data_IF_857580227699
#
_entry.id   IF_857580227699
#
_cell.length_a   1.000
_cell.length_b   1.000
_cell.length_c   1.000
_cell.angle_alpha   90.00
_cell.angle_beta   90.00
_cell.angle_gamma   90.00
#
_symmetry.space_group_name_H-M   'P 1'
#
loop_
_entity.id
_entity.type
_entity.pdbx_description
1 polymer ?
#
# COMPACT_ATOMS: atom_id res chain seq x y z
N UNK A 1 37.47 38.29 -27.23
CA UNK A 1 37.10 40.18 -26.96
C UNK A 1 35.25 40.18 -25.66
N UNK A 2 35.81 40.49 -24.51
CA UNK A 2 34.89 41.12 -23.45
C UNK A 2 34.11 39.78 -22.68
N UNK A 3 34.29 39.39 -21.46
CA UNK A 3 34.66 39.41 -20.11
C UNK A 3 33.58 40.05 -19.71
N UNK A 4 33.30 39.68 -18.37
CA UNK A 4 32.97 40.40 -16.97
C UNK A 4 31.31 39.72 -16.94
N UNK A 5 30.45 39.60 -15.40
CA UNK A 5 31.47 39.20 -14.01
C UNK A 5 30.61 38.81 -13.26
N UNK A 6 30.83 37.89 -12.16
CA UNK A 6 30.62 37.74 -10.60
C UNK A 6 29.59 38.49 -10.12
N UNK A 7 28.49 37.64 -9.74
CA UNK A 7 27.66 37.72 -8.10
C UNK A 7 27.45 37.11 -7.47
N UNK A 8 28.76 36.50 -6.38
CA UNK A 8 28.50 35.66 -5.35
C UNK A 8 26.96 36.42 -4.09
N UNK A 9 26.42 35.51 -4.08
CA UNK A 9 25.49 35.43 -2.95
C UNK A 9 25.13 34.67 -1.86
N UNK A 10 26.25 34.93 -0.72
CA UNK A 10 25.73 34.25 0.14
C UNK A 10 25.15 34.72 1.06
N UNK A 11 24.14 34.04 1.51
CA UNK A 11 22.79 34.12 2.31
C UNK A 11 22.95 33.15 3.79
N UNK A 12 23.77 33.90 4.78
CA UNK A 12 24.33 33.39 6.44
C UNK A 12 22.63 33.42 7.03
N UNK A 13 22.12 31.93 6.99
CA UNK A 13 21.32 31.72 7.89
C UNK A 13 21.69 31.31 9.64
N UNK A 14 21.25 32.46 10.42
CA UNK A 14 21.51 31.89 11.32
C UNK A 14 20.77 30.91 12.44
N UNK A 15 21.27 30.06 13.01
CA UNK A 15 21.03 28.66 13.90
C UNK A 15 20.37 29.57 15.25
N UNK A 16 19.25 29.52 15.69
CA UNK A 16 18.40 29.31 16.47
C UNK A 16 18.54 28.18 17.41
N UNK A 17 18.90 27.95 18.46
CA UNK A 17 18.80 26.83 19.30
C UNK A 17 17.96 27.32 20.62
N UNK A 18 16.51 26.30 20.41
CA UNK A 18 15.78 26.82 21.82
C UNK A 18 15.85 25.69 22.17
N UNK A 19 16.30 25.74 23.59
CA UNK A 19 16.21 24.71 24.99
C UNK A 19 14.69 24.53 25.86
N UNK A 20 14.02 23.55 25.56
CA UNK A 20 12.59 23.57 26.19
C UNK A 20 13.43 22.45 27.55
N UNK A 21 13.45 22.54 28.88
CA UNK A 21 13.90 22.56 30.03
C UNK A 21 12.50 20.92 30.29
N UNK A 22 13.02 19.89 30.66
CA UNK A 22 12.24 19.05 31.61
C UNK A 22 11.36 19.63 32.72
N UNK A 23 10.02 18.95 32.67
CA UNK A 23 8.86 18.96 33.78
C UNK A 23 8.44 17.33 33.34
N UNK A 24 8.94 16.68 34.29
CA UNK A 24 8.76 15.53 34.70
C UNK A 24 7.33 15.50 36.01
N UNK A 25 5.83 14.95 36.09
CA UNK A 25 5.40 14.59 37.38
C UNK A 25 5.19 13.53 37.73
N UNK A 26 5.28 12.80 38.68
CA UNK A 26 5.04 11.32 38.90
C UNK A 26 3.72 11.68 39.76
N UNK A 27 2.29 10.37 39.38
CA UNK A 27 1.77 10.46 40.18
C UNK A 27 1.93 9.29 41.08
N UNK A 28 1.83 9.19 42.36
CA UNK A 28 1.59 8.72 43.76
C UNK A 28 0.57 7.48 43.76
N UNK A 29 0.62 6.01 44.05
CA UNK A 29 0.06 4.94 44.23
C UNK A 29 -0.95 5.53 45.06
N UNK A 30 -2.26 4.52 44.42
CA UNK A 30 -3.71 4.46 45.50
C UNK A 30 -3.69 2.61 45.42
N UNK A 31 -3.33 2.29 46.94
CA UNK A 31 -3.86 1.03 47.24
C UNK A 31 -5.38 1.21 47.53
N UNK A 32 -6.20 -0.23 46.74
CA UNK A 32 -7.23 -0.47 47.01
C UNK A 32 -7.42 -1.64 47.48
N UNK A 33 -7.91 -1.38 49.15
CA UNK A 33 -8.41 -3.04 49.81
C UNK A 33 -9.83 -3.84 49.13
N UNK A 34 -9.63 -5.45 49.49
CA UNK A 34 -10.62 -5.66 49.13
C UNK A 34 -11.48 -5.84 50.48
N UNK A 35 -12.73 -6.64 50.07
CA UNK A 35 -13.71 -6.30 50.88
C UNK A 35 -13.67 -7.88 51.26
N UNK A 36 -13.33 -8.40 52.37
CA UNK A 36 -14.03 -9.98 52.88
C UNK A 36 -15.02 -9.88 52.67
N UNK A 37 -16.03 -10.99 52.30
CA UNK A 37 -17.45 -10.98 52.16
C UNK A 37 -17.76 -12.88 52.69
N UNK A 38 -18.61 -12.68 54.42
CA UNK A 38 -18.44 -13.79 55.03
C UNK A 38 -19.51 -14.93 54.30
N UNK A 39 -19.93 -15.55 54.37
CA UNK A 39 -20.56 -16.53 53.42
C UNK A 39 -21.48 -16.71 54.74
N UNK A 40 -22.93 -16.95 54.09
CA UNK A 40 -24.14 -17.54 54.66
C UNK A 40 -24.76 -18.33 54.34
N UNK A 41 -24.94 -19.43 54.80
CA UNK A 41 -25.59 -20.70 54.91
C UNK A 41 -27.26 -19.99 54.59
N UNK A 42 -28.01 -20.55 53.62
CA UNK A 42 -29.26 -20.22 53.91
C UNK A 42 -29.81 -21.79 52.66
N UNK A 43 -30.63 -22.40 53.41
CA UNK A 43 -30.70 -23.40 52.75
C UNK A 43 -32.54 -23.43 52.35
N UNK A 44 -32.83 -23.32 51.20
CA UNK A 44 -34.26 -22.94 50.70
C UNK A 44 -34.29 -23.78 49.19
N UNK A 45 -35.23 -24.58 49.41
CA UNK A 45 -36.04 -25.02 48.36
C UNK A 45 -35.84 -24.63 46.32
N UNK A 46 -35.57 -25.98 46.11
CA UNK A 46 -35.95 -26.31 44.48
C UNK A 46 -37.09 -26.30 43.86
N UNK A 47 -37.40 -25.27 42.79
CA UNK A 47 -38.28 -25.49 41.96
C UNK A 47 -38.40 -26.00 40.89
N UNK A 48 -39.27 -26.56 40.68
CA UNK A 48 -39.10 -27.42 38.87
C UNK A 48 -38.12 -26.69 38.26
N UNK A 49 -37.26 -27.56 37.40
CA UNK A 49 -36.57 -27.51 35.77
C UNK A 49 -37.51 -26.95 34.89
N UNK A 50 -37.52 -25.69 33.95
CA UNK A 50 -38.39 -25.06 33.67
C UNK A 50 -37.45 -25.96 32.31
N UNK A 51 -37.80 -26.46 31.17
CA UNK A 51 -36.89 -26.79 29.82
C UNK A 51 -36.45 -25.95 29.45
N UNK A 52 -34.89 -25.95 29.12
CA UNK A 52 -33.94 -24.36 28.60
C UNK A 52 -34.40 -24.86 27.60
N UNK A 53 -34.83 -23.39 26.55
CA UNK A 53 -34.77 -23.83 24.80
C UNK A 53 -32.86 -23.80 24.43
N UNK A 54 -33.16 -24.90 23.72
CA UNK A 54 -32.25 -25.24 22.83
C UNK A 54 -31.79 -24.04 22.04
N UNK A 55 -30.08 -23.56 22.32
CA UNK A 55 -29.87 -22.72 21.17
C UNK A 55 -30.03 -23.03 19.81
N UNK A 56 -30.51 -22.68 18.93
CA UNK A 56 -30.88 -22.49 17.81
C UNK A 56 -29.18 -22.07 17.15
N UNK A 57 -28.83 -22.88 16.64
CA UNK A 57 -27.28 -22.63 15.80
C UNK A 57 -27.46 -21.76 14.55
N UNK A 58 -27.33 -20.62 15.22
CA UNK A 58 -27.51 -19.58 14.25
C UNK A 58 -26.22 -20.29 12.81
N UNK A 59 -26.82 -20.41 12.14
CA UNK A 59 -26.20 -20.64 10.85
C UNK A 59 -25.59 -19.24 9.83
N UNK A 60 -24.02 -19.08 10.34
CA UNK A 60 -23.85 -17.83 10.09
C UNK A 60 -23.91 -17.72 8.60
N UNK A 61 -24.38 -16.68 8.51
CA UNK A 61 -25.01 -15.71 7.22
C UNK A 61 -23.32 -15.82 6.16
N UNK A 62 -23.09 -16.58 5.66
CA UNK A 62 -22.29 -16.00 4.73
C UNK A 62 -22.03 -14.93 4.16
N UNK A 63 -20.87 -14.15 4.23
CA UNK A 63 -20.94 -13.18 3.89
C UNK A 63 -20.99 -12.74 2.76
N UNK A 64 -21.82 -11.43 2.18
CA UNK A 64 -22.49 -10.93 0.85
C UNK A 64 -21.02 -10.64 0.05
N UNK A 65 -20.75 -10.97 -1.29
CA UNK A 65 -19.48 -10.50 -1.26
C UNK A 65 -19.63 -9.20 -1.80
N UNK A 66 -18.46 -8.38 -1.21
CA UNK A 66 -18.20 -7.26 -1.52
C UNK A 66 -18.16 -6.64 -3.22
N UNK A 67 -19.15 -5.70 -3.07
CA UNK A 67 -19.21 -4.47 -4.73
C UNK A 67 -18.30 -4.63 -5.61
N UNK A 68 -17.85 -5.06 -6.44
CA UNK A 68 -16.94 -4.73 -7.42
C UNK A 68 -16.81 -3.79 -7.88
N UNK A 69 -16.08 -2.53 -7.30
CA UNK A 69 -15.68 -0.78 -7.73
C UNK A 69 -16.17 -0.85 -9.10
N UNK A 70 -17.25 0.10 -10.25
CA UNK A 70 -17.02 0.54 -11.40
C UNK A 70 -15.90 0.36 -12.22
N UNK A 71 -15.85 0.41 -13.02
CA UNK A 71 -14.43 0.58 -14.07
C UNK A 71 -14.53 1.99 -14.08
N UNK A 72 -13.34 2.77 -13.82
CA UNK A 72 -13.39 4.23 -14.47
C UNK A 72 -13.55 4.59 -15.93
N UNK A 73 -14.25 5.57 -15.86
CA UNK A 73 -14.54 6.05 -17.52
C UNK A 73 -13.48 6.24 -18.37
N UNK A 74 -13.26 5.57 -19.22
CA UNK A 74 -11.77 5.83 -20.03
C UNK A 74 -11.00 7.10 -20.12
N UNK A 75 -12.13 7.92 -20.21
CA UNK A 75 -11.77 9.39 -20.64
C UNK A 75 -10.99 10.32 -19.59
N UNK A 76 -11.71 9.73 -17.97
CA UNK A 76 -10.56 10.33 -16.96
C UNK A 76 -9.84 9.96 -16.91
N UNK A 77 -9.59 8.38 -17.22
CA UNK A 77 -8.04 7.70 -16.86
C UNK A 77 -6.98 8.57 -17.40
N UNK A 78 -7.34 8.59 -18.75
CA UNK A 78 -6.64 8.84 -19.74
C UNK A 78 -6.44 10.72 -19.53
N UNK A 79 -7.26 11.56 -18.50
CA UNK A 79 -7.19 12.64 -18.85
C UNK A 79 -6.30 12.62 -17.36
N UNK A 80 -5.92 12.01 -16.46
CA UNK A 80 -5.26 11.98 -15.71
C UNK A 80 -3.54 10.90 -16.10
N UNK A 81 -3.30 10.05 -16.67
CA UNK A 81 -2.12 9.99 -17.24
C UNK A 81 -1.58 10.90 -18.11
N UNK A 82 -2.23 11.30 -19.12
CA UNK A 82 -1.94 13.10 -19.50
C UNK A 82 -1.14 14.04 -18.56
N UNK A 83 -2.40 14.35 -17.80
CA UNK A 83 -1.95 15.16 -16.52
C UNK A 83 -0.13 15.08 -16.17
N UNK A 84 0.30 13.95 -15.85
CA UNK A 84 1.09 13.36 -15.13
C UNK A 84 2.19 13.34 -15.79
N UNK A 85 1.44 12.17 -16.91
CA UNK A 85 2.77 11.76 -17.86
C UNK A 85 3.69 12.42 -19.17
N UNK A 86 2.43 13.68 -19.32
CA UNK A 86 3.23 14.43 -20.03
C UNK A 86 3.08 13.66 -22.32
N UNK A 87 2.02 12.65 -22.27
CA UNK A 87 2.57 12.03 -22.89
C UNK A 87 3.67 11.07 -23.51
N UNK A 88 4.37 10.67 -22.64
CA UNK A 88 5.45 9.97 -22.61
C UNK A 88 5.07 8.69 -22.59
N UNK A 89 3.78 8.37 -21.95
CA UNK A 89 2.90 6.93 -22.08
C UNK A 89 1.74 6.88 -22.81
N UNK A 90 1.27 6.12 -23.42
CA UNK A 90 0.09 5.54 -24.10
C UNK A 90 -0.87 4.75 -23.61
N UNK A 91 -1.59 4.93 -23.36
CA UNK A 91 -3.12 4.57 -22.63
C UNK A 91 -3.39 3.12 -23.34
N UNK A 92 -3.14 1.82 -22.53
CA UNK A 92 -3.62 0.73 -23.58
C UNK A 92 -5.24 0.56 -23.47
N UNK A 93 -6.34 0.28 -24.48
CA UNK A 93 -7.42 0.93 -24.56
C UNK A 93 -8.39 -1.12 -24.62
N UNK A 94 -7.37 -2.01 -24.11
CA UNK A 94 -8.17 -3.37 -23.78
C UNK A 94 -8.87 -3.65 -23.09
N UNK A 95 -9.76 -4.02 -23.03
CA UNK A 95 -10.89 -4.14 -22.04
C UNK A 95 -9.82 -4.72 -20.62
N UNK A 96 -10.51 -4.58 -19.55
CA UNK A 96 -9.60 -4.49 -18.26
C UNK A 96 -8.31 -4.00 -18.36
N UNK A 97 -8.17 -2.51 -19.03
CA UNK A 97 -6.95 -1.96 -18.35
C UNK A 97 -7.00 -1.21 -17.39
N UNK A 98 -7.71 -0.97 -16.74
CA UNK A 98 -7.95 0.13 -15.24
C UNK A 98 -8.63 -0.92 -14.63
N UNK A 99 -8.51 -0.07 -13.27
CA UNK A 99 -8.94 -0.16 -12.21
C UNK A 99 -8.80 0.36 -11.20
N UNK A 100 -9.84 0.47 -10.44
CA UNK A 100 -9.80 1.42 -9.07
C UNK A 100 -9.82 0.46 -7.64
N UNK A 101 -8.98 1.05 -6.51
CA UNK A 101 -9.48 0.88 -5.10
C UNK A 101 -8.54 1.14 -4.14
N UNK A 102 -8.59 0.95 -3.21
CA UNK A 102 -8.21 1.70 -2.28
C UNK A 102 -6.29 1.16 -1.89
N UNK A 103 -5.48 1.22 -2.93
CA UNK A 103 -4.44 0.31 -2.86
C UNK A 103 -3.21 0.76 -2.05
N UNK A 104 -3.38 1.95 -1.62
CA UNK A 104 -2.37 2.25 -0.08
C UNK A 104 -2.84 2.04 0.41
N UNK A 105 -4.16 2.21 1.23
CA UNK A 105 -4.82 1.56 2.51
C UNK A 105 -5.48 3.47 2.93
N UNK A 106 -5.06 4.45 2.77
CA UNK A 106 -5.19 6.03 3.26
C UNK A 106 -6.59 6.26 3.16
N UNK A 107 -7.55 5.23 2.46
CA UNK A 107 -9.39 5.78 1.71
C UNK A 107 -9.04 6.63 1.19
N UNK A 108 -8.47 7.07 -0.04
CA UNK A 108 -8.46 7.58 -1.25
C UNK A 108 -8.86 6.74 -2.21
N UNK A 109 -9.24 6.85 -3.02
CA UNK A 109 -9.72 6.04 -4.35
C UNK A 109 -8.38 6.22 -5.17
N UNK A 110 -7.50 5.10 -5.48
CA UNK A 110 -6.49 4.91 -6.18
C UNK A 110 -6.91 4.64 -7.95
N UNK A 111 -6.20 4.65 -8.72
CA UNK A 111 -6.00 4.47 -9.59
C UNK A 111 -4.66 3.44 -10.56
N UNK A 112 -4.92 2.22 -10.99
CA UNK A 112 -4.20 0.95 -11.77
C UNK A 112 -4.86 0.69 -13.08
N UNK A 113 -3.55 0.93 -13.99
CA UNK A 113 -3.50 1.15 -15.56
C UNK A 113 -2.98 0.49 -16.33
N UNK A 114 -2.92 -0.09 -16.99
CA UNK A 114 -1.54 -0.50 -18.56
C UNK A 114 -1.28 0.63 -18.98
N UNK A 115 -0.43 0.84 -19.39
CA UNK A 115 0.26 1.77 -20.30
C UNK A 115 1.29 0.75 -21.14
N UNK A 116 2.00 1.60 -22.13
CA UNK A 116 3.01 1.69 -22.87
C UNK A 116 3.97 2.85 -23.07
N UNK A 117 4.90 2.41 -23.57
CA UNK A 117 6.44 3.53 -23.46
C UNK A 117 5.62 4.21 -24.99
N UNK A 118 6.28 5.48 -24.90
CA UNK A 118 5.86 6.19 -26.42
C UNK A 118 6.79 6.14 -27.18
N UNK A 119 6.97 5.75 -27.94
CA UNK A 119 8.69 5.55 -29.37
C UNK A 119 8.96 6.78 -28.60
N UNK A 120 10.05 6.80 -28.76
CA UNK A 120 11.08 8.01 -28.93
C UNK A 120 10.83 8.78 -27.10
N UNK A 121 10.86 8.17 -26.73
CA UNK A 121 10.31 9.34 -25.32
C UNK A 121 10.54 8.69 -24.18
N UNK A 122 11.08 7.22 -24.10
CA UNK A 122 11.78 6.60 -23.16
C UNK A 122 12.65 7.05 -22.03
N UNK A 123 13.12 8.17 -22.46
CA UNK A 123 14.41 8.59 -21.99
C UNK A 123 13.39 9.82 -20.68
N UNK A 124 12.74 9.93 -21.39
CA UNK A 124 11.51 10.87 -19.97
C UNK A 124 10.92 10.18 -19.18
N UNK A 125 10.72 8.78 -19.37
CA UNK A 125 10.34 7.73 -18.04
C UNK A 125 11.37 7.65 -17.05
N UNK A 126 12.54 7.62 -17.84
CA UNK A 126 13.72 7.24 -17.33
C UNK A 126 14.75 8.49 -16.36
N UNK A 127 14.02 9.65 -16.79
CA UNK A 127 14.61 10.97 -16.02
C UNK A 127 15.05 11.06 -14.27
N UNK A 128 15.87 11.49 -14.03
CA UNK A 128 15.76 11.57 -12.27
C UNK A 128 15.27 12.97 -11.89
N UNK A 129 14.44 13.65 -12.63
CA UNK A 129 13.73 14.66 -11.86
C UNK A 129 12.24 14.70 -12.35
N UNK A 130 11.71 13.31 -13.10
CA UNK A 130 10.46 12.84 -13.16
C UNK A 130 9.89 13.25 -11.89
N UNK A 131 8.48 13.41 -12.27
CA UNK A 131 7.00 13.29 -10.92
C UNK A 131 6.67 12.08 -10.92
N UNK A 132 7.45 10.71 -10.90
CA UNK A 132 6.69 9.15 -10.69
C UNK A 132 7.95 8.31 -10.07
N UNK A 133 7.40 7.65 -9.80
CA UNK A 133 8.77 6.40 -8.83
C UNK A 133 8.72 5.43 -9.89
N UNK A 134 9.77 5.27 -10.40
CA UNK A 134 9.88 3.85 -11.35
C UNK A 134 10.36 2.71 -10.02
N UNK A 135 9.98 1.89 -10.69
CA UNK A 135 10.00 0.45 -9.78
C UNK A 135 9.57 -1.09 -10.38
N UNK A 136 10.24 -2.25 -9.69
CA UNK A 136 10.13 -3.34 -10.32
C UNK A 136 9.49 -4.18 -9.43
N UNK A 137 8.28 -4.10 -9.33
CA UNK A 137 7.83 -5.32 -8.13
C UNK A 137 8.38 -6.50 -7.49
N UNK A 138 8.66 -7.20 -9.07
CA UNK A 138 9.37 -8.31 -8.96
C UNK A 138 10.64 -8.32 -8.30
N UNK A 139 11.40 -7.29 -8.32
CA UNK A 139 13.06 -6.96 -7.38
C UNK A 139 12.50 -6.61 -6.35
N UNK A 140 11.50 -6.03 -5.74
CA UNK A 140 11.51 -5.75 -4.48
C UNK A 140 11.51 -6.65 -3.11
N UNK A 141 12.71 -6.28 -2.85
CA UNK A 141 13.25 -7.40 -1.39
C UNK A 141 12.37 -6.96 -0.17
N UNK A 142 11.78 -8.47 0.19
CA UNK A 142 10.80 -8.22 1.48
C UNK A 142 12.06 -8.47 2.78
N UNK A 143 12.17 -7.66 3.49
CA UNK A 143 12.44 -7.57 4.75
C UNK A 143 12.33 -9.03 5.44
N UNK A 144 12.90 -10.10 5.61
CA UNK A 144 12.45 -11.31 6.25
C UNK A 144 13.03 -11.19 7.88
N UNK A 145 11.94 -10.78 8.61
CA UNK A 145 11.94 -10.43 10.02
C UNK A 145 12.26 -11.67 10.85
N UNK A 146 12.43 -12.31 10.42
CA UNK A 146 12.89 -13.52 11.02
C UNK A 146 14.25 -13.89 11.09
N UNK A 147 15.36 -12.77 9.98
CA UNK A 147 16.63 -12.32 9.99
C UNK A 147 17.03 -11.02 10.71
N UNK A 148 16.06 -10.45 11.56
CA UNK A 148 16.57 -9.46 12.08
C UNK A 148 16.89 -9.84 13.53
N UNK A 149 18.11 -9.78 13.68
CA UNK A 149 18.68 -9.91 15.29
C UNK A 149 19.45 -8.62 15.62
N UNK A 150 18.42 -7.80 17.05
CA UNK A 150 18.75 -6.97 17.32
C UNK A 150 19.88 -6.92 18.10
N UNK A 151 20.71 -8.02 18.22
CA UNK A 151 21.89 -7.89 19.32
C UNK A 151 22.61 -7.71 17.87
N UNK A 152 23.23 -7.87 17.02
CA UNK A 152 24.05 -8.02 15.70
C UNK A 152 24.38 -6.34 15.43
N UNK A 153 23.90 -4.95 16.16
CA UNK A 153 23.99 -3.98 15.47
C UNK A 153 23.66 -3.55 14.38
N UNK A 154 24.37 -2.57 13.66
CA UNK A 154 24.20 -2.38 13.15
C UNK A 154 24.62 -3.15 11.45
N UNK A 155 23.69 -3.92 10.78
CA UNK A 155 24.38 -4.71 10.06
C UNK A 155 24.24 -3.83 8.67
N UNK A 156 25.50 -4.32 7.83
CA UNK A 156 26.07 -3.46 6.61
C UNK A 156 24.95 -4.13 6.05
N UNK A 157 24.30 -2.91 5.26
CA UNK A 157 22.72 -2.96 4.66
C UNK A 157 23.32 -3.10 3.19
N UNK A 158 22.89 -4.49 2.72
CA UNK A 158 23.11 -4.36 1.17
C UNK A 158 23.14 -3.41 0.50
N UNK A 159 23.40 -2.94 -0.38
CA UNK A 159 23.36 -1.71 -1.52
C UNK A 159 22.06 -1.11 -1.78
N UNK A 160 21.61 -0.35 -1.91
CA UNK A 160 20.75 -0.31 -2.53
C UNK A 160 20.10 -1.04 -3.67
N UNK A 161 19.12 -1.42 -4.39
CA UNK A 161 19.67 -2.47 -5.92
C UNK A 161 19.17 -0.67 -6.74
N UNK A 162 19.73 -0.85 -7.76
CA UNK A 162 20.40 0.13 -8.91
C UNK A 162 18.68 0.03 -9.53
N UNK A 163 18.32 1.55 -9.73
CA UNK A 163 16.99 1.87 -9.70
C UNK A 163 16.55 1.30 -11.14
N UNK A 164 16.00 0.59 -11.59
CA UNK A 164 15.08 0.26 -12.67
C UNK A 164 15.36 1.22 -13.44
N UNK A 165 15.08 0.76 -14.61
CA UNK A 165 15.33 1.50 -15.99
C UNK A 165 14.04 1.06 -16.76
N UNK A 166 13.15 1.69 -17.60
CA UNK A 166 12.21 1.37 -18.63
C UNK A 166 12.51 1.36 -19.97
N UNK A 167 12.43 0.32 -20.96
CA UNK A 167 12.71 -0.10 -21.65
C UNK A 167 11.60 -0.04 -22.63
N UNK A 168 11.64 0.63 -23.89
CA UNK A 168 10.08 0.39 -24.88
C UNK A 168 9.56 -0.60 -24.50
N UNK A 169 9.49 -2.35 -24.80
CA UNK A 169 9.08 -3.19 -24.84
C UNK A 169 8.32 -3.37 -23.32
N UNK A 170 9.08 -2.80 -22.37
CA UNK A 170 8.69 -3.10 -21.29
C UNK A 170 7.26 -3.12 -21.05
N UNK A 171 6.55 -3.59 -19.88
CA UNK A 171 4.98 -3.93 -19.99
C UNK A 171 4.60 -3.35 -19.05
N UNK A 172 4.38 -2.12 -18.68
CA UNK A 172 4.27 -0.86 -17.96
C UNK A 172 2.74 -1.23 -17.20
N UNK A 173 2.57 -0.85 -16.00
CA UNK A 173 1.72 -0.72 -15.01
C UNK A 173 2.13 0.54 -14.29
N UNK A 174 0.85 1.58 -14.68
CA UNK A 174 1.10 3.08 -13.76
C UNK A 174 -0.22 2.89 -12.42
N UNK A 175 0.28 3.27 -11.52
CA UNK A 175 -0.70 3.21 -10.43
C UNK A 175 -0.62 5.10 -9.78
N UNK A 176 -1.90 5.61 -9.70
CA UNK A 176 -1.59 6.77 -9.21
C UNK A 176 -2.64 6.74 -8.14
N UNK A 177 -1.92 7.23 -7.10
CA UNK A 177 -2.64 7.29 -5.81
C UNK A 177 -3.35 8.55 -5.74
N UNK A 178 -4.35 8.33 -4.51
CA UNK A 178 -5.88 9.64 -4.79
C UNK A 178 -5.62 10.68 -3.72
N UNK A 179 -5.85 12.08 -3.32
CA UNK A 179 -6.34 12.51 -2.70
C UNK A 179 -7.56 12.89 -2.21
N UNK A 180 -7.23 12.79 -0.79
CA UNK A 180 -8.84 13.21 -0.58
C UNK A 180 -9.87 12.70 -1.22
N UNK A 181 -11.43 13.00 -0.95
CA UNK A 181 -12.24 12.51 -1.34
C UNK A 181 -12.35 12.12 -2.91
N UNK A 182 -11.96 13.40 -3.80
CA UNK A 182 -11.49 13.32 -5.04
C UNK A 182 -11.00 11.74 -5.73
N UNK A 183 -10.29 11.34 -5.29
CA UNK A 183 -9.35 10.06 -4.91
C UNK A 183 -8.07 10.79 -6.30
N UNK A 184 -7.85 9.54 -7.21
CA UNK A 184 -7.27 9.65 -8.69
C UNK A 184 -7.36 11.11 -9.22
N UNK A 185 -8.31 11.19 -9.11
CA UNK A 185 -9.71 12.29 -10.29
C UNK A 185 -8.62 13.91 -9.97
N UNK A 186 -8.28 14.16 -8.74
CA UNK A 186 -8.12 15.26 -7.94
C UNK A 186 -6.39 15.53 -8.54
N UNK A 187 -6.38 17.28 -9.03
CA UNK A 187 -5.05 17.25 -9.53
C UNK A 187 -3.59 17.65 -8.96
N UNK A 188 -4.19 17.15 -7.32
CA UNK A 188 -3.26 17.41 -6.39
C UNK A 188 -3.04 16.13 -6.74
N UNK A 189 -3.23 14.57 -6.60
CA UNK A 189 -2.98 13.63 -6.83
C UNK A 189 -2.08 13.54 -7.84
N UNK A 190 -0.52 13.35 -7.27
CA UNK A 190 0.75 13.12 -7.53
C UNK A 190 1.61 12.29 -7.16
N UNK A 191 1.40 11.66 -6.15
CA UNK A 191 1.87 10.29 -5.72
C UNK A 191 1.91 9.27 -6.80
N UNK A 192 2.61 9.47 -7.55
CA UNK A 192 2.47 7.93 -8.94
C UNK A 192 3.60 6.94 -9.02
N UNK A 193 3.39 5.94 -9.71
CA UNK A 193 4.35 4.81 -9.60
C UNK A 193 4.07 4.02 -10.68
N UNK A 194 5.17 4.25 -11.90
CA UNK A 194 5.49 3.35 -13.16
C UNK A 194 6.31 2.20 -12.52
N UNK A 195 5.54 0.95 -12.81
CA UNK A 195 6.03 -0.63 -12.71
C UNK A 195 6.14 -0.98 -13.41
N UNK A 196 7.26 -1.36 -13.83
CA UNK A 196 8.19 -1.92 -14.66
C UNK A 196 7.63 -3.60 -14.78
N UNK A 197 7.72 -4.33 -16.07
CA UNK A 197 6.99 -5.49 -16.31
C UNK A 197 5.89 -6.11 -15.20
N UNK A 198 4.92 -5.06 -15.14
CA UNK A 198 3.96 -5.07 -13.96
C UNK A 198 2.83 -5.20 -14.53
N UNK A 199 2.64 -5.19 -16.09
CA UNK A 199 1.14 -5.03 -16.65
C UNK A 199 0.75 -6.70 -17.10
N UNK A 200 0.54 -7.79 -16.07
CA UNK A 200 -0.27 -8.92 -16.44
C UNK A 200 -1.49 -9.46 -17.45
N UNK A 201 -2.04 -10.16 -17.42
CA UNK A 201 -3.28 -10.46 -17.94
C UNK A 201 -4.31 -10.54 -16.49
N UNK A 202 -5.81 -10.45 -16.72
CA UNK A 202 -6.76 -10.36 -15.38
C UNK A 202 -6.52 -9.69 -14.51
N UNK A 203 -6.28 -8.14 -15.13
CA UNK A 203 -5.69 -7.12 -13.99
C UNK A 203 -7.60 -6.99 -13.19
N UNK A 204 -7.64 -7.22 -11.93
CA UNK A 204 -8.39 -6.77 -11.69
C UNK A 204 -8.40 -6.16 -10.29
N UNK A 205 -8.76 -5.27 -9.32
CA UNK A 205 -9.06 -4.43 -7.97
C UNK A 205 -9.43 -6.11 -6.75
N UNK A 206 -8.72 -6.38 -6.08
CA UNK A 206 -9.21 -6.98 -4.72
C UNK A 206 -9.43 -6.19 -3.52
N UNK A 207 -10.08 -6.57 -2.69
CA UNK A 207 -10.25 -5.67 -1.32
C UNK A 207 -9.30 -6.82 -0.33
N UNK A 208 -8.62 -5.81 0.41
CA UNK A 208 -7.64 -6.32 1.52
C UNK A 208 -8.20 -7.75 2.06
N UNK A 209 -9.78 -7.35 2.32
CA UNK A 209 -10.19 -8.50 3.35
C UNK A 209 -10.29 -9.65 2.57
N UNK A 210 -10.73 -9.86 1.25
CA UNK A 210 -10.94 -10.56 0.36
C UNK A 210 -9.33 -11.49 0.27
N UNK A 211 -8.13 -10.56 -0.44
CA UNK A 211 -6.68 -11.01 -0.17
C UNK A 211 -6.46 -11.78 0.83
N UNK A 212 -6.68 -11.33 1.67
CA UNK A 212 -6.35 -12.06 3.16
C UNK A 212 -7.02 -13.52 3.22
N UNK A 213 -7.60 -13.46 2.61
CA UNK A 213 -8.59 -15.36 3.35
C UNK A 213 -8.00 -15.90 1.91
N UNK A 214 -7.28 -15.99 0.95
CA UNK A 214 -6.41 -16.38 -0.39
C UNK A 214 -5.21 -16.87 0.06
N UNK A 215 -4.69 -16.33 0.94
CA UNK A 215 -3.22 -16.89 1.56
C UNK A 215 -3.27 -17.51 2.92
N UNK A 216 -4.13 -18.14 2.95
CA UNK A 216 -4.29 -18.98 4.06
C UNK A 216 -3.32 -20.17 4.18
N UNK A 217 -2.20 -20.32 5.55
CA UNK A 217 -0.87 -21.19 5.42
C UNK A 217 -0.10 -20.90 4.46
N UNK A 218 0.19 -19.24 4.37
CA UNK A 218 1.64 -18.96 3.88
C UNK A 218 2.27 -18.00 4.51
N UNK A 219 3.54 -17.39 4.18
CA UNK A 219 3.98 -16.30 4.74
C UNK A 219 3.35 -14.91 3.91
N UNK A 220 2.44 -14.54 4.69
CA UNK A 220 1.29 -13.02 3.52
C UNK A 220 2.71 -12.18 4.31
N UNK A 221 2.36 -11.21 2.92
CA UNK A 221 2.59 -9.82 3.12
C UNK A 221 1.52 -9.30 4.62
N UNK A 222 2.29 -8.08 5.00
CA UNK A 222 1.32 -7.17 5.66
C UNK A 222 0.86 -6.56 4.94
N UNK A 223 -0.96 -6.72 4.40
CA UNK A 223 -1.69 -5.77 3.08
C UNK A 223 -2.30 -5.06 4.23
N UNK A 224 -1.60 -3.42 3.85
CA UNK A 224 -2.19 -2.17 4.51
C UNK A 224 -3.31 -1.38 3.73
N UNK A 225 -3.05 -1.78 2.03
CA UNK A 225 -4.60 -1.73 1.68
C UNK A 225 -5.03 -2.84 0.42
N UNK A 226 -5.76 -2.19 -0.63
CA UNK A 226 -6.24 -3.21 -1.16
C UNK A 226 -5.24 -3.55 -2.15
N UNK A 227 -5.37 -5.00 -3.03
CA UNK A 227 -4.28 -5.41 -3.74
C UNK A 227 -4.67 -5.72 -5.58
N UNK A 228 -4.01 -5.69 -6.05
CA UNK A 228 -3.70 -5.68 -8.02
C UNK A 228 -3.56 -6.80 -8.33
N UNK A 229 -5.16 -7.92 -8.25
CA UNK A 229 -4.70 -9.02 -8.51
C UNK A 229 -4.17 -9.26 -10.41
N UNK A 230 -3.45 -10.02 -10.61
CA UNK A 230 -3.29 -10.09 -11.88
C UNK A 230 -2.16 -11.40 -12.40
N UNK A 231 -2.19 -11.90 -13.55
CA UNK A 231 -1.17 -13.31 -14.01
C UNK A 231 0.17 -12.60 -14.62
N UNK A 232 1.37 -12.44 -13.95
CA UNK A 232 2.55 -12.39 -14.46
C UNK A 232 3.19 -13.56 -14.92
N UNK A 233 3.96 -13.40 -16.22
CA UNK A 233 4.51 -14.91 -17.03
C UNK A 233 3.44 -15.94 -16.84
N UNK A 234 2.57 -16.08 -16.79
CA UNK A 234 1.90 -17.43 -16.62
C UNK A 234 1.22 -17.87 -14.79
N UNK A 235 1.95 -16.94 -13.69
CA UNK A 235 1.80 -17.30 -12.72
C UNK A 235 0.68 -15.90 -11.81
N UNK A 236 -0.26 -16.75 -11.53
CA UNK A 236 -1.04 -15.70 -10.33
C UNK A 236 -0.91 -15.11 -9.47
N UNK A 237 -0.61 -14.09 -8.88
CA UNK A 237 -0.33 -13.57 -8.00
C UNK A 237 -1.05 -11.63 -7.87
N UNK A 238 -0.34 -10.96 -6.83
CA UNK A 238 -1.47 -9.55 -6.79
C UNK A 238 0.60 -8.82 -6.25
N UNK A 239 -0.04 -7.35 -6.89
CA UNK A 239 0.49 -6.45 -6.62
C UNK A 239 0.14 -5.92 -5.08
N UNK A 240 1.16 -5.37 -4.23
CA UNK A 240 0.53 -4.96 -2.74
C UNK A 240 1.56 -3.89 -3.08
N UNK A 241 1.34 -3.20 -2.15
CA UNK A 241 1.75 -1.57 -1.34
C UNK A 241 2.49 -2.08 0.10
N UNK A 242 3.70 -1.71 -0.03
CA UNK A 242 4.41 -2.77 1.12
C UNK A 242 4.92 -0.73 1.92
N UNK A 243 4.26 0.08 1.98
CA UNK A 243 4.60 1.21 2.63
C UNK A 243 5.84 2.20 1.62
N UNK A 244 6.46 1.67 1.13
CA UNK A 244 7.20 2.79 0.14
C UNK A 244 6.87 2.31 -1.24
N UNK A 245 6.60 1.31 -1.91
CA UNK A 245 6.50 0.92 -3.16
C UNK A 245 5.65 -0.43 -3.57
N UNK A 246 5.50 -0.72 -4.70
CA UNK A 246 4.95 -2.06 -4.96
C UNK A 246 5.60 -3.51 -4.66
N UNK A 247 5.03 -4.14 -4.47
CA UNK A 247 5.97 -5.56 -4.26
C UNK A 247 4.79 -6.52 -4.79
N UNK A 248 5.76 -7.59 -5.95
CA UNK A 248 5.11 -8.37 -6.88
C UNK A 248 4.90 -9.91 -5.28
N UNK A 249 3.79 -10.41 -5.16
CA UNK A 249 3.31 -11.65 -3.75
C UNK A 249 2.42 -12.97 -5.36
N UNK A 250 3.18 -14.05 -4.65
CA UNK A 250 3.00 -15.41 -5.64
C UNK A 250 2.80 -16.49 -4.32
N UNK A 251 1.76 -17.06 -4.97
CA UNK A 251 1.81 -18.21 -3.99
C UNK A 251 2.80 -19.15 -3.48
N UNK A 252 3.31 -19.38 -4.76
CA UNK A 252 4.34 -20.63 -4.90
C UNK A 252 5.61 -20.26 -4.89
N UNK A 253 6.17 -18.70 -4.69
CA UNK A 253 7.26 -18.19 -4.43
C UNK A 253 8.30 -18.79 -3.31
N UNK A 254 7.01 -19.33 -2.03
CA UNK A 254 7.80 -18.90 -0.43
C UNK A 254 8.04 -20.80 -0.29
N UNK A 255 8.30 -21.27 -1.11
CA UNK A 255 8.51 -22.88 -1.12
C UNK A 255 10.20 -22.80 -0.56
#
# INVERSE_FOLDING_TARGET
MRRLLDTLGLLLIASALGACTDSKPAPEGTTNASPTTTARNGAAEQPAATPTPTPQENAAATPAPTPVPPLPPASEARAAVARIYKGAVAFDEGAGSSIVGDFNGDGSEDLALRVRAVPGRVDELNADLANWIVSDPQKVRRPDPRKFDPHQGVQKLDPLPERPRIAAADSLLVVIHGYKEKGWRDPEASQTYLLRDAAGADLRAQTRADAKLTMIGQNPPRLVGDVIRQTLHGQQGFLYWNGATYSWFHPESDK
#
